data_IF_321775996850
#
_entry.id   IF_321775996850
#
_cell.length_a   1.000
_cell.length_b   1.000
_cell.length_c   1.000
_cell.angle_alpha   90.00
_cell.angle_beta   90.00
_cell.angle_gamma   90.00
#
_symmetry.space_group_name_H-M   'P 1'
#
loop_
_entity.id
_entity.type
_entity.pdbx_description
1 polymer ?
#
# COMPACT_ATOMS: atom_id res chain seq x y z
N UNK A 1 28.38 26.79 -43.27
CA UNK A 1 27.71 26.98 -42.15
C UNK A 1 27.47 25.74 -41.50
N UNK A 2 27.77 25.91 -40.23
CA UNK A 2 27.94 25.46 -38.74
C UNK A 2 28.71 26.12 -37.78
N UNK A 3 28.46 26.37 -36.80
CA UNK A 3 29.38 27.13 -35.73
C UNK A 3 30.06 25.95 -34.67
N UNK A 4 30.98 25.85 -33.97
CA UNK A 4 31.53 25.72 -33.03
C UNK A 4 32.02 26.95 -32.76
N UNK A 5 31.54 27.13 -30.87
CA UNK A 5 32.07 26.88 -29.51
C UNK A 5 33.56 27.52 -29.40
N UNK A 6 33.41 27.76 -28.36
CA UNK A 6 34.53 28.48 -27.65
C UNK A 6 34.66 28.69 -26.22
N UNK A 7 34.53 28.70 -25.46
CA UNK A 7 34.28 28.55 -23.87
C UNK A 7 36.08 28.46 -23.24
N UNK A 8 36.94 29.40 -22.39
CA UNK A 8 37.44 29.16 -21.82
C UNK A 8 37.59 29.54 -20.28
N UNK A 9 37.96 28.62 -19.35
CA UNK A 9 38.68 28.83 -17.90
C UNK A 9 39.57 29.08 -16.92
N UNK A 10 39.59 29.70 -16.13
CA UNK A 10 41.16 29.09 -15.16
C UNK A 10 41.50 30.57 -14.79
N UNK A 11 42.13 31.07 -13.98
CA UNK A 11 42.06 30.82 -12.27
C UNK A 11 43.03 31.64 -11.70
N UNK A 12 42.93 32.59 -10.94
CA UNK A 12 43.70 32.68 -9.60
C UNK A 12 45.08 32.98 -9.55
N UNK A 13 45.83 33.57 -8.31
CA UNK A 13 45.74 34.82 -7.43
C UNK A 13 46.23 35.88 -7.24
N UNK A 14 46.26 36.87 -6.13
CA UNK A 14 46.96 36.81 -5.17
C UNK A 14 47.38 38.68 -5.34
N UNK A 15 47.35 39.27 -4.04
CA UNK A 15 47.84 40.06 -2.87
C UNK A 15 47.88 41.74 -3.66
N UNK A 16 47.11 42.28 -3.07
CA UNK A 16 47.07 43.79 -2.31
C UNK A 16 48.86 43.79 -1.14
N UNK A 17 49.36 45.08 -1.14
CA UNK A 17 48.54 46.53 -1.09
C UNK A 17 48.73 47.49 -1.20
N UNK A 18 48.11 48.72 -0.52
CA UNK A 18 48.50 50.06 -0.62
C UNK A 18 49.54 51.45 -1.13
N UNK A 19 48.83 52.14 -1.20
CA UNK A 19 49.57 53.60 -0.87
C UNK A 19 49.52 54.59 -2.42
N UNK A 20 48.54 55.51 -2.16
CA UNK A 20 49.24 57.23 -2.19
C UNK A 20 49.82 57.94 -3.60
N UNK A 21 48.42 58.53 -4.06
CA UNK A 21 48.46 60.29 -4.41
C UNK A 21 49.16 60.68 -5.21
N UNK A 22 48.53 61.16 -6.42
CA UNK A 22 48.99 62.45 -7.44
C UNK A 22 48.39 63.37 -7.37
N UNK A 23 48.12 64.50 -7.40
CA UNK A 23 46.82 65.59 -7.26
C UNK A 23 47.68 66.74 -8.43
N UNK A 24 46.77 67.25 -8.91
CA UNK A 24 47.05 68.33 -9.75
C UNK A 24 45.57 68.41 -10.96
N UNK A 25 44.55 69.42 -11.41
CA UNK A 25 44.71 71.11 -10.50
C UNK A 25 43.21 71.34 -11.22
N UNK A 26 42.45 71.23 -10.31
CA UNK A 26 41.54 72.95 -10.64
C UNK A 26 40.49 73.08 -11.81
N UNK A 27 39.09 73.04 -11.99
CA UNK A 27 38.61 74.14 -11.14
C UNK A 27 37.12 73.99 -10.70
N UNK A 28 36.80 74.46 -9.89
CA UNK A 28 35.59 74.49 -9.31
C UNK A 28 34.48 75.45 -9.78
N UNK A 29 32.89 75.27 -9.90
CA UNK A 29 32.30 76.19 -9.89
C UNK A 29 30.85 75.38 -9.49
N UNK A 30 30.53 76.06 -7.90
CA UNK A 30 29.75 75.23 -6.98
C UNK A 30 28.46 75.41 -7.28
N UNK A 31 27.48 74.30 -7.34
CA UNK A 31 26.21 74.78 -6.77
C UNK A 31 25.28 75.17 -7.50
N UNK A 32 23.68 74.77 -7.88
CA UNK A 32 22.70 74.90 -7.12
C UNK A 32 21.61 73.00 -6.91
N UNK A 33 21.59 72.67 -5.93
CA UNK A 33 21.05 71.47 -5.94
C UNK A 33 19.27 72.16 -5.74
N UNK A 34 18.99 70.95 -6.35
CA UNK A 34 17.60 71.18 -5.56
C UNK A 34 16.48 69.88 -6.04
N UNK A 35 16.25 69.26 -4.70
CA UNK A 35 15.42 67.74 -4.61
C UNK A 35 14.07 67.62 -5.17
N UNK A 36 13.98 66.79 -6.18
CA UNK A 36 12.98 66.13 -6.87
C UNK A 36 12.51 65.13 -5.60
N UNK A 37 11.17 65.72 -5.08
CA UNK A 37 10.26 65.48 -4.34
C UNK A 37 9.22 64.97 -5.50
N UNK A 38 8.81 63.99 -5.86
CA UNK A 38 7.65 63.24 -6.42
C UNK A 38 7.27 62.02 -5.95
N UNK A 39 6.30 62.47 -4.89
CA UNK A 39 5.38 61.34 -4.04
C UNK A 39 4.47 60.88 -5.07
N UNK A 40 4.87 59.91 -5.57
CA UNK A 40 3.26 58.95 -6.07
C UNK A 40 2.74 58.53 -5.69
N UNK A 41 1.56 59.33 -5.11
CA UNK A 41 0.00 58.40 -4.48
C UNK A 41 0.01 57.11 -4.94
N UNK A 42 0.15 56.38 -3.96
CA UNK A 42 -0.35 54.79 -4.05
C UNK A 42 -1.82 55.19 -3.93
N UNK A 43 -2.73 55.01 -4.61
CA UNK A 43 -4.12 55.03 -4.59
C UNK A 43 -4.81 53.69 -4.10
N UNK A 44 -5.20 53.72 -2.33
CA UNK A 44 -5.54 52.08 -1.78
C UNK A 44 -6.60 52.22 -3.03
N UNK A 45 -7.00 50.70 -3.26
CA UNK A 45 -8.11 50.04 -3.65
C UNK A 45 -9.54 50.52 -3.10
N UNK A 46 -10.05 51.32 -4.47
CA UNK A 46 -11.75 51.68 -3.36
C UNK A 46 -12.22 50.42 -2.27
N UNK A 47 -12.64 50.43 -1.47
CA UNK A 47 -13.19 49.76 -0.79
C UNK A 47 -14.83 48.54 -1.22
N UNK A 48 -15.25 48.88 -1.95
CA UNK A 48 -16.04 48.19 -3.04
C UNK A 48 -14.97 46.82 -3.18
N UNK A 49 -13.85 47.37 -4.39
CA UNK A 49 -12.87 46.27 -4.94
C UNK A 49 -12.41 45.16 -3.76
N UNK A 50 -11.92 45.72 -2.84
CA UNK A 50 -11.38 44.47 -1.80
C UNK A 50 -12.94 43.85 -0.97
N UNK A 51 -14.21 44.26 -1.24
CA UNK A 51 -15.21 43.91 -0.59
C UNK A 51 -15.48 42.61 -1.77
N UNK A 52 -16.03 43.05 -2.67
CA UNK A 52 -15.79 41.82 -4.47
C UNK A 52 -14.80 41.35 -4.16
N UNK A 53 -13.11 41.09 -3.60
CA UNK A 53 -12.63 40.04 -3.97
C UNK A 53 -12.23 38.96 -2.52
N UNK A 54 -12.74 39.38 -1.82
CA UNK A 54 -13.03 39.13 -0.07
C UNK A 54 -14.28 38.05 -0.93
N UNK A 55 -15.23 38.23 -1.22
CA UNK A 55 -16.43 37.94 -1.24
C UNK A 55 -16.21 36.74 -2.60
N UNK A 56 -15.74 36.61 -3.33
CA UNK A 56 -14.95 35.64 -4.17
C UNK A 56 -13.87 34.59 -3.67
N UNK A 57 -13.05 35.12 -2.93
CA UNK A 57 -12.24 33.60 -2.64
C UNK A 57 -13.14 32.80 -1.29
N UNK A 58 -13.85 33.50 -0.57
CA UNK A 58 -14.98 32.93 -0.13
C UNK A 58 -15.83 32.06 -0.66
N UNK A 59 -16.44 32.29 -2.23
CA UNK A 59 -17.06 31.59 -2.70
C UNK A 59 -16.24 30.69 -3.47
N UNK A 60 -14.86 30.72 -3.97
CA UNK A 60 -14.33 29.80 -4.32
C UNK A 60 -13.44 28.58 -2.79
N UNK A 61 -13.58 28.92 -1.60
CA UNK A 61 -13.12 28.23 -0.83
C UNK A 61 -14.34 27.20 -0.45
N UNK A 62 -15.55 27.81 -0.70
CA UNK A 62 -16.83 26.41 -0.21
C UNK A 62 -17.04 25.51 -1.23
N UNK A 63 -16.76 25.82 -2.68
CA UNK A 63 -16.24 25.05 -3.88
C UNK A 63 -15.56 24.07 -4.17
N UNK A 64 -14.82 23.90 -2.90
CA UNK A 64 -13.57 22.71 -2.33
C UNK A 64 -14.07 22.14 -0.93
N UNK A 65 -15.33 22.27 -0.74
CA UNK A 65 -15.20 21.09 0.75
C UNK A 65 -14.92 20.15 0.05
N UNK A 66 -13.91 19.10 0.97
CA UNK A 66 -13.16 17.70 0.37
C UNK A 66 -14.58 17.16 0.93
N UNK A 67 -15.40 16.56 -0.08
CA UNK A 67 -16.17 15.41 0.15
C UNK A 67 -15.21 14.70 0.82
N UNK A 68 -15.72 14.06 2.03
CA UNK A 68 -15.07 13.35 2.71
C UNK A 68 -15.56 12.16 2.76
N UNK A 69 -14.94 11.60 1.25
CA UNK A 69 -15.21 10.27 1.31
C UNK A 69 -14.99 9.52 1.91
N UNK A 70 -16.11 8.38 2.68
CA UNK A 70 -15.99 7.66 4.01
C UNK A 70 -15.43 6.29 3.16
N UNK A 71 -13.62 6.34 3.91
CA UNK A 71 -13.15 5.17 3.20
C UNK A 71 -13.43 4.04 3.59
N UNK A 72 -13.04 2.94 2.58
CA UNK A 72 -14.15 1.33 2.86
C UNK A 72 -12.33 0.37 2.64
N UNK A 73 -12.63 -0.59 2.86
CA UNK A 73 -11.74 -1.50 2.97
C UNK A 73 -11.85 -2.83 2.39
N UNK A 74 -11.44 -3.15 1.08
CA UNK A 74 -12.14 -4.23 0.28
C UNK A 74 -10.66 -5.67 0.49
N UNK A 75 -11.21 -6.34 0.60
CA UNK A 75 -10.69 -7.91 0.77
C UNK A 75 -10.19 -8.42 -0.27
N UNK A 76 -9.46 -9.13 -0.70
CA UNK A 76 -9.02 -9.78 -1.61
C UNK A 76 -8.33 -11.00 -1.53
N UNK A 77 -8.73 -12.19 -1.45
CA UNK A 77 -8.01 -13.70 -1.05
C UNK A 77 -8.78 -15.19 -1.21
N UNK A 78 -8.35 -16.03 -0.25
CA UNK A 78 -8.92 -17.55 -0.45
C UNK A 78 -10.46 -17.48 0.62
N UNK A 79 -10.20 -18.68 0.80
CA UNK A 79 -10.97 -19.71 2.22
C UNK A 79 -10.73 -18.92 3.37
N UNK A 80 -9.42 -18.89 3.35
CA UNK A 80 -8.99 -18.30 4.71
C UNK A 80 -9.72 -16.91 5.18
N UNK A 81 -9.79 -16.45 4.33
CA UNK A 81 -10.23 -15.07 4.17
C UNK A 81 -11.96 -14.50 3.72
N UNK A 82 -12.68 -15.64 3.41
CA UNK A 82 -14.16 -15.70 2.57
C UNK A 82 -14.90 -15.34 3.54
N UNK A 83 -16.01 -15.28 3.35
CA UNK A 83 -17.20 -15.43 4.29
C UNK A 83 -17.88 -16.83 3.91
N UNK A 84 -18.18 -17.88 5.23
CA UNK A 84 -18.64 -19.55 5.33
C UNK A 84 -16.32 -19.92 5.21
N UNK A 85 -15.68 -20.14 4.86
CA UNK A 85 -14.68 -20.51 5.14
C UNK A 85 -14.46 -21.24 3.73
N UNK A 86 -13.88 -22.47 4.49
CA UNK A 86 -13.98 -24.00 3.49
C UNK A 86 -15.02 -24.19 3.22
N UNK A 87 -16.43 -23.69 3.79
CA UNK A 87 -17.81 -24.35 3.29
C UNK A 87 -18.46 -25.24 5.01
N UNK A 88 -19.43 -25.44 4.46
CA UNK A 88 -20.42 -26.48 5.09
C UNK A 88 -20.47 -26.05 6.67
N UNK A 89 -20.29 -24.53 7.22
CA UNK A 89 -21.00 -24.34 8.42
C UNK A 89 -19.95 -23.98 9.60
N UNK A 90 -18.85 -25.26 9.41
CA UNK A 90 -18.02 -25.59 10.79
C UNK A 90 -17.03 -24.38 10.54
N UNK A 91 -16.63 -24.03 9.67
CA UNK A 91 -15.31 -22.52 9.05
C UNK A 91 -15.92 -21.01 8.59
N UNK A 92 -15.13 -20.43 8.45
CA UNK A 92 -15.27 -19.17 8.47
C UNK A 92 -13.78 -18.22 8.16
N UNK A 93 -13.78 -17.26 7.39
CA UNK A 93 -12.81 -16.79 6.99
C UNK A 93 -12.38 -15.62 7.86
N UNK A 94 -11.06 -15.13 8.00
CA UNK A 94 -10.91 -13.79 8.89
C UNK A 94 -11.35 -12.76 8.34
N UNK A 95 -11.54 -12.43 7.69
CA UNK A 95 -11.92 -11.47 6.66
C UNK A 95 -13.49 -11.17 7.04
N UNK A 96 -14.05 -12.19 7.95
CA UNK A 96 -15.40 -11.51 8.38
C UNK A 96 -15.16 -11.08 9.72
N UNK A 97 -14.22 -11.47 10.36
CA UNK A 97 -14.23 -10.68 11.97
C UNK A 97 -13.01 -9.27 11.83
N UNK A 98 -12.33 -9.03 10.67
CA UNK A 98 -11.59 -7.79 10.61
C UNK A 98 -12.87 -6.26 10.86
N UNK A 99 -13.45 -6.11 10.14
CA UNK A 99 -14.34 -5.00 10.67
C UNK A 99 -14.99 -4.75 12.08
N UNK A 100 -14.70 -5.74 12.79
CA UNK A 100 -14.93 -5.47 14.59
C UNK A 100 -13.59 -4.37 14.70
N UNK A 101 -12.85 -4.39 14.32
CA UNK A 101 -11.42 -3.84 15.01
C UNK A 101 -11.16 -2.21 14.15
N UNK A 102 -11.76 -2.42 13.10
CA UNK A 102 -11.64 -0.70 12.37
C UNK A 102 -12.99 -0.09 12.64
N UNK A 103 -12.61 1.33 12.45
CA UNK A 103 -13.31 2.38 12.36
C UNK A 103 -14.56 2.54 11.36
N UNK A 104 -14.12 1.75 9.83
CA UNK A 104 -14.33 2.18 8.60
C UNK A 104 -14.81 0.93 7.80
N UNK A 105 -15.78 0.82 7.47
CA UNK A 105 -16.95 -0.61 6.77
C UNK A 105 -15.19 -1.39 5.82
N UNK A 106 -15.66 -2.67 6.11
CA UNK A 106 -14.81 -3.86 5.45
C UNK A 106 -15.91 -4.64 4.47
N UNK A 107 -15.56 -5.04 2.94
CA UNK A 107 -16.18 -5.39 2.01
C UNK A 107 -15.11 -6.76 1.68
N UNK A 108 -15.93 -7.82 2.17
CA UNK A 108 -14.95 -8.43 2.18
C UNK A 108 -15.11 -9.56 0.29
N UNK A 109 -14.45 -9.71 -0.39
CA UNK A 109 -14.43 -10.25 -2.09
C UNK A 109 -13.53 -11.37 -2.29
N UNK A 110 -13.42 -12.07 -1.28
CA UNK A 110 -12.11 -13.08 -0.82
C UNK A 110 -13.34 -14.35 -1.38
N UNK A 111 -13.00 -15.59 -2.01
CA UNK A 111 -13.52 -16.50 -2.56
C UNK A 111 -12.87 -17.47 -2.21
N UNK A 112 -13.37 -18.67 -1.64
CA UNK A 112 -13.54 -20.17 -1.58
C UNK A 112 -12.51 -20.78 -2.67
N UNK A 113 -11.19 -21.21 -2.60
CA UNK A 113 -10.69 -21.84 -3.67
C UNK A 113 -9.83 -20.84 -4.25
N UNK A 114 -9.31 -19.57 -4.48
CA UNK A 114 -9.67 -18.56 -5.15
C UNK A 114 -7.29 -18.95 -4.65
N UNK A 115 -7.18 -18.64 -5.83
CA UNK A 115 -5.56 -17.76 -5.86
C UNK A 115 -5.39 -16.51 -6.48
N UNK A 116 -3.88 -16.42 -6.57
CA UNK A 116 -3.70 -15.09 -7.29
C UNK A 116 -3.89 -15.27 -9.06
N UNK A 117 -3.64 -15.93 -9.39
CA UNK A 117 -4.24 -16.63 -10.67
C UNK A 117 -5.57 -16.63 -11.18
N UNK A 118 -6.11 -17.45 -10.50
CA UNK A 118 -7.86 -17.83 -10.63
C UNK A 118 -8.53 -16.85 -10.45
N UNK A 119 -8.41 -16.21 -8.88
CA UNK A 119 -9.21 -14.54 -8.77
C UNK A 119 -9.01 -13.45 -9.90
N UNK A 120 -7.48 -13.76 -10.85
CA UNK A 120 -7.35 -12.65 -11.35
C UNK A 120 -7.94 -13.51 -13.08
N UNK A 121 -7.97 -14.35 -13.46
CA UNK A 121 -8.18 -14.76 -14.53
C UNK A 121 -9.99 -14.70 -14.31
N UNK A 122 -10.57 -14.66 -13.41
CA UNK A 122 -12.31 -14.58 -13.38
C UNK A 122 -12.47 -13.28 -13.12
N UNK A 123 -11.64 -12.26 -12.96
CA UNK A 123 -12.05 -10.36 -13.12
C UNK A 123 -12.08 -10.22 -11.89
N UNK A 124 -12.06 -10.89 -10.78
CA UNK A 124 -12.37 -10.36 -9.63
C UNK A 124 -11.55 -9.19 -9.13
N UNK A 125 -10.19 -9.26 -9.35
CA UNK A 125 -9.02 -7.87 -9.30
C UNK A 125 -10.24 -6.76 -9.85
N UNK A 126 -10.57 -6.63 -11.38
CA UNK A 126 -11.43 -5.87 -12.27
C UNK A 126 -12.53 -5.54 -11.22
N UNK A 127 -13.45 -6.46 -10.74
CA UNK A 127 -14.29 -5.92 -9.87
C UNK A 127 -14.50 -4.77 -8.91
N UNK A 128 -13.15 -5.23 -8.16
CA UNK A 128 -12.59 -4.38 -6.99
C UNK A 128 -11.65 -2.97 -7.53
N UNK A 129 -11.00 -3.38 -8.58
CA UNK A 129 -10.71 -1.93 -8.93
C UNK A 129 -11.60 -0.83 -9.71
N UNK A 130 -12.43 -1.43 -10.42
CA UNK A 130 -13.41 -0.76 -10.57
C UNK A 130 -14.70 0.14 -9.56
N UNK A 131 -14.56 -0.91 -8.13
CA UNK A 131 -15.42 -0.59 -6.97
C UNK A 131 -15.08 0.42 -6.34
N UNK A 132 -13.57 0.40 -6.09
CA UNK A 132 -12.57 1.54 -5.12
C UNK A 132 -12.77 2.81 -5.54
N UNK A 133 -12.61 3.74 -4.81
CA UNK A 133 -12.42 5.68 -4.71
C UNK A 133 -10.87 5.45 -4.01
N UNK A 134 -10.58 6.93 -4.33
CA UNK A 134 -9.42 7.26 -3.92
C UNK A 134 -9.55 7.34 -2.57
N UNK A 135 -8.51 6.98 -1.84
CA UNK A 135 -8.16 6.80 -0.76
C UNK A 135 -8.72 5.54 0.21
N UNK A 136 -9.44 4.74 -0.62
CA UNK A 136 -10.06 3.20 0.01
C UNK A 136 -8.53 2.58 -0.06
N UNK A 137 -8.79 1.39 1.41
CA UNK A 137 -8.05 0.47 1.27
C UNK A 137 -8.24 -0.45 0.72
N UNK A 138 -7.27 -1.53 0.19
CA UNK A 138 -7.47 -3.09 -0.47
C UNK A 138 -6.18 -3.92 0.52
N UNK A 139 -6.51 -5.22 0.79
CA UNK A 139 -5.71 -6.02 1.63
C UNK A 139 -5.81 -7.26 0.59
N UNK A 140 -4.68 -7.43 0.04
CA UNK A 140 -4.60 -8.62 -0.87
C UNK A 140 -3.83 -9.49 -0.20
N UNK A 141 -3.91 -10.97 -0.07
CA UNK A 141 -3.87 -12.20 0.80
C UNK A 141 -3.98 -13.58 -0.51
N UNK A 142 -3.42 -13.87 -0.61
CA UNK A 142 -3.31 -15.37 -1.46
C UNK A 142 -1.73 -16.53 -1.31
N UNK A 143 -1.79 -17.12 -1.42
CA UNK A 143 -0.69 -18.30 -1.67
C UNK A 143 -1.55 -19.94 -1.22
N UNK A 144 -2.46 -19.75 -0.32
CA UNK A 144 -2.84 -21.70 0.01
C UNK A 144 -3.05 -22.00 -1.56
N UNK A 145 -3.85 -21.34 -2.38
CA UNK A 145 -4.46 -22.55 -3.13
C UNK A 145 -2.98 -22.20 -4.87
N UNK A 146 -2.26 -21.32 -4.40
CA UNK A 146 -1.20 -20.80 -5.72
C UNK A 146 0.08 -22.29 -6.28
N UNK A 147 0.02 -22.90 -5.29
CA UNK A 147 0.70 -24.34 -5.23
C UNK A 147 0.55 -24.98 -6.86
N UNK A 148 1.23 -26.16 -6.70
CA UNK A 148 1.48 -27.00 -7.98
C UNK A 148 0.59 -28.15 -7.61
N UNK A 149 0.07 -28.12 -8.97
CA UNK A 149 -0.88 -29.13 -9.66
C UNK A 149 -0.79 -30.17 -10.73
N UNK A 150 -0.97 -31.17 -10.49
CA UNK A 150 -1.13 -31.70 -12.19
C UNK A 150 -1.77 -32.86 -12.56
N UNK A 151 -2.72 -32.80 -13.14
CA UNK A 151 -2.38 -32.18 -13.86
C UNK A 151 -3.26 -30.33 -13.58
N UNK A 152 -3.57 -29.27 -14.46
CA UNK A 152 -3.48 -28.43 -13.57
C UNK A 152 -4.87 -28.27 -13.06
N UNK A 153 -5.03 -28.27 -12.35
CA UNK A 153 -6.41 -26.95 -11.47
C UNK A 153 -7.29 -25.87 -11.95
N UNK A 154 -6.73 -25.11 -12.54
CA UNK A 154 -6.71 -23.80 -12.63
C UNK A 154 -6.25 -22.53 -12.14
N UNK A 155 -5.46 -22.90 -10.80
CA UNK A 155 -5.14 -22.33 -9.83
C UNK A 155 -3.53 -21.97 -9.62
N UNK A 156 -2.57 -23.05 -10.33
CA UNK A 156 -1.30 -23.33 -10.08
C UNK A 156 -0.87 -21.41 -11.28
N UNK A 157 0.30 -21.26 -10.20
CA UNK A 157 1.09 -20.08 -10.80
C UNK A 157 2.49 -20.88 -11.23
N UNK A 158 3.39 -20.17 -11.80
CA UNK A 158 4.27 -20.57 -12.33
C UNK A 158 5.27 -20.52 -11.04
N UNK A 159 6.60 -21.04 -10.69
CA UNK A 159 7.24 -21.28 -9.54
C UNK A 159 8.08 -20.18 -10.20
N UNK A 160 8.71 -19.26 -9.30
CA UNK A 160 9.74 -18.15 -9.15
C UNK A 160 9.16 -16.95 -8.70
N UNK A 161 9.54 -16.19 -8.18
CA UNK A 161 9.95 -14.80 -7.79
C UNK A 161 9.87 -13.61 -8.43
N UNK A 162 10.40 -13.93 -9.94
CA UNK A 162 10.65 -12.81 -11.03
C UNK A 162 9.30 -12.75 -11.57
N UNK A 163 8.97 -11.38 -11.57
CA UNK A 163 7.69 -10.49 -12.41
C UNK A 163 7.69 -11.35 -14.01
N UNK A 164 8.61 -11.64 -14.49
CA UNK A 164 8.32 -11.83 -15.86
C UNK A 164 8.27 -13.55 -16.17
N UNK A 165 8.60 -14.34 -14.68
CA UNK A 165 8.44 -15.60 -14.50
C UNK A 165 7.31 -16.14 -15.41
N UNK A 166 7.63 -17.28 -16.56
CA UNK A 166 6.41 -18.22 -16.46
C UNK A 166 6.35 -19.47 -16.45
N UNK A 167 5.43 -20.54 -16.81
CA UNK A 167 5.58 -21.94 -16.83
C UNK A 167 4.46 -22.28 -18.03
N UNK A 168 4.65 -23.08 -18.53
CA UNK A 168 3.66 -23.77 -19.09
C UNK A 168 3.27 -25.25 -18.35
N UNK A 169 1.27 -25.31 -18.11
CA UNK A 169 0.77 -26.28 -17.18
C UNK A 169 0.04 -27.14 -18.35
N UNK A 170 -0.33 -27.99 -17.76
CA UNK A 170 -0.89 -29.21 -18.77
C UNK A 170 -2.57 -29.58 -18.24
N UNK A 171 -3.30 -28.82 -18.92
CA UNK A 171 -4.80 -29.58 -18.21
C UNK A 171 -5.02 -30.46 -18.07
N UNK A 172 -6.32 -31.08 -17.40
CA UNK A 172 -7.06 -32.39 -17.71
C UNK A 172 -7.18 -33.37 -18.94
N UNK A 173 -7.46 -32.05 -19.75
CA UNK A 173 -7.85 -32.71 -21.16
C UNK A 173 -6.40 -32.47 -22.52
N UNK A 174 -5.32 -32.21 -21.49
CA UNK A 174 -4.23 -32.07 -22.30
C UNK A 174 -3.96 -30.65 -22.68
N UNK A 175 -4.83 -29.54 -22.77
CA UNK A 175 -4.49 -28.41 -23.37
C UNK A 175 -3.24 -27.97 -22.57
N UNK A 176 -2.45 -26.95 -23.22
CA UNK A 176 -0.96 -26.65 -22.32
C UNK A 176 -1.24 -24.86 -22.13
N UNK A 177 -1.10 -24.46 -21.07
CA UNK A 177 -1.72 -23.11 -20.99
C UNK A 177 -0.41 -22.76 -20.60
N UNK A 178 0.05 -21.34 -21.04
CA UNK A 178 0.77 -20.46 -20.46
C UNK A 178 0.33 -19.92 -19.24
N UNK A 179 1.28 -20.04 -17.82
CA UNK A 179 0.74 -19.08 -16.87
C UNK A 179 1.92 -18.47 -15.97
N UNK A 180 2.15 -17.13 -15.45
CA UNK A 180 2.45 -16.11 -14.38
C UNK A 180 2.85 -16.61 -13.48
N UNK A 181 4.06 -16.22 -12.55
CA UNK A 181 4.19 -16.08 -11.43
C UNK A 181 3.18 -15.05 -10.37
N UNK A 182 3.24 -15.60 -9.23
CA UNK A 182 2.61 -14.94 -8.20
C UNK A 182 2.89 -13.35 -8.30
N UNK A 183 4.09 -12.96 -8.28
CA UNK A 183 4.57 -11.73 -8.40
C UNK A 183 4.28 -10.79 -9.15
N UNK A 184 3.93 -11.68 -10.72
CA UNK A 184 3.11 -10.77 -11.34
C UNK A 184 1.58 -10.64 -11.25
N UNK A 185 0.89 -11.47 -11.15
CA UNK A 185 -0.49 -11.25 -10.42
C UNK A 185 -0.72 -10.05 -9.69
N UNK A 186 0.14 -10.12 -8.86
CA UNK A 186 -0.57 -9.82 -7.25
C UNK A 186 0.40 -8.01 -7.40
N UNK A 187 1.56 -7.71 -8.30
CA UNK A 187 1.81 -6.63 -9.00
C UNK A 187 1.14 -5.65 -9.73
N UNK A 188 0.31 -6.42 -10.56
CA UNK A 188 -0.38 -6.24 -11.50
C UNK A 188 -1.79 -5.54 -10.86
N UNK A 189 -2.32 -6.25 -10.09
CA UNK A 189 -3.22 -6.09 -8.86
C UNK A 189 -3.15 -4.63 -8.30
N UNK A 190 -1.72 -4.77 -8.02
CA UNK A 190 -1.77 -3.48 -7.10
C UNK A 190 -1.47 -2.08 -7.80
N UNK A 191 -0.57 -2.25 -9.02
CA UNK A 191 -0.84 -1.19 -9.55
C UNK A 191 -2.03 -0.91 -10.53
N UNK A 192 -2.90 -1.63 -10.64
CA UNK A 192 -4.77 -0.84 -10.78
C UNK A 192 -5.09 -0.58 -9.67
N UNK A 193 -4.76 -0.65 -8.50
CA UNK A 193 -5.45 -0.21 -7.31
C UNK A 193 -5.01 1.05 -7.22
N UNK A 194 -3.36 1.30 -7.44
CA UNK A 194 -3.38 2.90 -7.21
C UNK A 194 -2.92 3.64 -8.06
N UNK A 195 -3.51 3.04 -9.62
CA UNK A 195 -4.24 4.16 -10.67
C UNK A 195 -5.42 4.85 -10.44
N UNK A 196 -6.03 3.95 -9.66
CA UNK A 196 -7.93 4.49 -9.09
C UNK A 196 -7.32 5.38 -7.98
N UNK A 197 -5.87 5.52 -7.08
CA UNK A 197 -5.60 6.15 -5.50
C UNK A 197 -6.20 5.38 -4.43
N UNK A 198 -6.48 3.98 -4.84
CA UNK A 198 -6.70 3.07 -4.06
C UNK A 198 -5.31 3.29 -2.88
N UNK A 199 -5.38 2.40 -1.94
CA UNK A 199 -3.96 2.26 -1.27
C UNK A 199 -4.22 0.36 -0.98
N UNK A 200 -3.32 0.00 -1.44
CA UNK A 200 -3.15 -1.51 -0.95
C UNK A 200 -2.29 -2.02 0.12
N UNK A 201 -2.76 -3.11 0.39
CA UNK A 201 -1.95 -3.39 1.67
C UNK A 201 -1.40 -4.98 0.73
N UNK A 202 -0.45 -5.27 0.80
CA UNK A 202 0.14 -6.87 0.75
C UNK A 202 -0.19 -7.61 2.14
N UNK A 203 -0.14 -9.11 2.33
CA UNK A 203 -0.72 -9.84 3.31
C UNK A 203 0.00 -11.11 2.87
N UNK A 204 0.88 -11.54 3.87
CA UNK A 204 1.06 -12.89 3.75
C UNK A 204 0.08 -13.85 4.08
N UNK A 205 0.16 -14.92 3.14
CA UNK A 205 -0.86 -15.80 3.35
C UNK A 205 -1.06 -16.76 5.04
N UNK A 206 -1.83 -17.17 5.61
CA UNK A 206 -2.11 -17.50 6.74
C UNK A 206 -1.52 -19.12 7.13
N UNK A 207 -0.99 -19.11 8.10
CA UNK A 207 -0.24 -20.85 8.38
C UNK A 207 -1.30 -21.67 8.36
N UNK A 208 -0.99 -22.85 7.91
CA UNK A 208 -1.70 -23.95 8.36
C UNK A 208 -1.46 -24.39 9.49
N UNK A 209 -2.20 -25.23 9.90
CA UNK A 209 -2.28 -26.03 11.54
C UNK A 209 -1.06 -27.00 11.15
N UNK A 210 -0.05 -26.67 11.21
CA UNK A 210 1.64 -27.85 10.76
C UNK A 210 2.17 -27.12 11.80
N UNK A 211 3.09 -28.53 12.66
CA UNK A 211 3.51 -28.43 14.34
C UNK A 211 5.04 -28.99 13.55
N UNK A 212 6.15 -28.28 13.98
CA UNK A 212 7.17 -28.37 13.88
C UNK A 212 8.17 -28.46 15.19
N UNK A 213 8.66 -29.25 15.53
CA UNK A 213 9.24 -29.38 17.17
C UNK A 213 8.85 -28.07 17.95
N UNK A 214 7.17 -28.44 17.81
CA UNK A 214 6.63 -27.61 19.45
C UNK A 214 6.27 -26.01 18.52
N UNK A 215 6.13 -25.92 17.20
CA UNK A 215 5.80 -24.33 16.82
C UNK A 215 5.45 -24.62 15.70
N UNK A 216 4.53 -23.46 14.93
CA UNK A 216 3.86 -23.63 14.04
C UNK A 216 5.19 -23.65 12.68
N UNK A 217 5.39 -24.37 11.70
CA UNK A 217 6.09 -24.41 10.75
C UNK A 217 6.98 -23.20 9.90
N UNK A 218 7.65 -22.85 9.23
CA UNK A 218 7.94 -22.22 8.53
C UNK A 218 6.96 -21.90 7.00
N UNK A 219 7.10 -20.51 6.95
CA UNK A 219 5.97 -20.23 5.80
C UNK A 219 6.74 -20.75 4.70
N UNK A 220 5.22 -21.21 3.86
CA UNK A 220 5.72 -21.70 2.24
C UNK A 220 6.44 -20.24 1.12
N UNK A 221 7.04 -20.57 0.33
CA UNK A 221 7.60 -19.69 -0.50
C UNK A 221 6.57 -18.41 -0.74
N UNK A 222 5.14 -18.36 -0.62
CA UNK A 222 4.31 -17.32 -0.88
C UNK A 222 4.25 -16.17 0.13
N UNK A 223 4.97 -16.27 1.35
CA UNK A 223 5.29 -15.24 2.52
C UNK A 223 6.36 -14.54 2.06
N UNK A 224 7.15 -15.36 1.43
CA UNK A 224 8.33 -14.41 0.70
C UNK A 224 7.95 -13.66 -0.73
N UNK A 225 7.37 -14.65 -1.50
CA UNK A 225 6.62 -13.82 -3.16
C UNK A 225 6.14 -12.57 -2.78
N UNK A 226 4.87 -12.28 -1.40
CA UNK A 226 4.34 -11.20 -0.78
C UNK A 226 4.90 -9.86 -0.77
N UNK A 227 6.17 -10.63 -0.25
CA UNK A 227 7.00 -9.42 0.53
C UNK A 227 7.81 -8.79 -0.71
N UNK A 228 8.10 -9.65 -1.61
CA UNK A 228 9.08 -9.03 -2.55
C UNK A 228 7.83 -8.26 -3.74
N UNK A 229 6.66 -8.52 -3.72
CA UNK A 229 5.82 -8.03 -4.53
C UNK A 229 5.14 -6.69 -3.76
N UNK A 230 5.30 -6.68 -2.71
CA UNK A 230 4.78 -5.20 -1.97
C UNK A 230 6.04 -4.50 -1.98
N UNK A 231 7.42 -5.07 -1.62
CA UNK A 231 8.48 -4.31 -2.24
C UNK A 231 8.32 -3.48 -3.41
N UNK A 232 8.30 -4.06 -4.32
CA UNK A 232 8.58 -3.51 -5.57
C UNK A 232 7.64 -2.70 -6.25
N UNK A 233 6.45 -3.03 -5.53
CA UNK A 233 5.68 -2.11 -5.63
C UNK A 233 5.42 -0.37 -4.28
N UNK A 234 6.03 -0.31 -3.99
CA UNK A 234 6.55 0.43 -3.00
C UNK A 234 4.96 0.39 -1.88
N UNK A 235 4.33 -0.71 -1.72
CA UNK A 235 3.10 -0.92 -0.77
C UNK A 235 3.61 -1.08 0.19
N UNK A 236 2.59 -1.26 1.21
CA UNK A 236 3.28 -1.82 2.67
C UNK A 236 2.81 -3.33 2.48
N UNK A 237 3.79 -3.78 3.17
CA UNK A 237 3.47 -5.39 3.62
C UNK A 237 3.55 -5.68 5.18
N UNK A 238 2.15 -6.82 5.17
CA UNK A 238 2.04 -6.95 6.53
C UNK A 238 2.62 -8.35 6.89
N UNK A 239 3.68 -9.05 7.56
CA UNK A 239 3.45 -10.14 7.97
C UNK A 239 2.51 -11.03 8.83
N UNK A 240 1.49 -11.47 8.20
CA UNK A 240 0.28 -11.86 8.70
C UNK A 240 0.59 -13.71 9.19
N UNK A 241 1.07 -13.78 8.23
CA UNK A 241 1.60 -15.26 8.75
C UNK A 241 2.68 -15.45 9.91
N UNK A 242 3.41 -14.55 9.76
CA UNK A 242 4.00 -14.90 11.53
C UNK A 242 3.55 -14.08 12.57
N UNK A 243 2.63 -13.40 12.73
CA UNK A 243 2.02 -12.57 13.47
C UNK A 243 0.81 -14.06 14.12
N UNK A 244 0.24 -14.49 13.07
CA UNK A 244 -0.38 -15.58 13.14
C UNK A 244 0.21 -17.11 13.90
N UNK A 245 1.21 -17.00 13.27
CA UNK A 245 2.26 -18.33 14.22
C UNK A 245 2.91 -17.90 15.40
N UNK A 246 2.48 -16.62 16.03
CA UNK A 246 3.22 -15.90 17.04
C UNK A 246 2.20 -16.19 17.75
N UNK A 247 0.91 -15.55 17.85
CA UNK A 247 0.04 -16.34 18.16
C UNK A 247 -0.76 -18.16 18.43
N UNK A 248 -0.98 -18.75 17.62
CA UNK A 248 -0.55 -20.07 17.87
C UNK A 248 0.51 -20.74 18.79
N UNK A 249 1.60 -19.99 18.55
CA UNK A 249 2.80 -20.77 19.31
C UNK A 249 2.18 -20.60 20.62
N UNK A 250 2.00 -19.42 21.03
CA UNK A 250 1.26 -18.80 22.47
C UNK A 250 0.45 -19.55 23.35
N UNK A 251 -0.92 -20.05 22.06
CA UNK A 251 -1.70 -20.82 22.64
C UNK A 251 -1.32 -21.84 22.50
N UNK A 252 -0.11 -22.75 21.97
CA UNK A 252 -0.42 -24.36 22.02
C UNK A 252 -0.61 -25.01 21.09
N UNK A 253 0.04 -26.03 20.46
CA UNK A 253 -0.53 -27.09 19.18
C UNK A 253 -2.28 -27.77 20.03
N UNK A 254 -2.69 -27.95 21.33
CA UNK A 254 -3.30 -28.63 21.65
C UNK A 254 -4.90 -27.34 21.78
N UNK A 255 -5.07 -26.16 21.84
CA UNK A 255 -5.50 -25.23 21.67
C UNK A 255 -6.13 -24.94 20.20
N UNK A 256 -5.10 -24.91 19.58
CA UNK A 256 -4.62 -24.65 18.23
C UNK A 256 -5.74 -25.35 17.11
N UNK A 257 -5.55 -26.89 17.71
CA UNK A 257 -6.19 -27.77 16.76
C UNK A 257 -7.50 -27.63 16.98
N UNK A 258 -8.19 -27.20 18.24
CA UNK A 258 -9.84 -26.71 18.13
C UNK A 258 -10.38 -26.28 16.84
N UNK A 259 -9.28 -25.29 16.34
CA UNK A 259 -9.69 -24.29 15.61
C UNK A 259 -9.55 -24.70 14.15
N UNK A 260 -9.06 -26.19 14.16
CA UNK A 260 -9.04 -26.37 12.78
C UNK A 260 -9.94 -27.77 12.71
N UNK A 261 -11.25 -27.82 12.91
CA UNK A 261 -11.84 -29.48 13.26
C UNK A 261 -12.40 -30.27 12.08
N UNK A 262 -11.89 -29.76 10.80
CA UNK A 262 -12.25 -30.82 9.53
C UNK A 262 -10.70 -31.00 8.90
N UNK A 263 -9.87 -29.83 8.87
CA UNK A 263 -8.76 -29.96 8.23
C UNK A 263 -7.66 -29.12 8.78
N UNK A 264 -6.53 -29.15 8.06
CA UNK A 264 -5.65 -28.07 8.70
C UNK A 264 -5.19 -26.95 8.22
N UNK A 265 -5.95 -26.44 7.03
CA UNK A 265 -6.21 -24.89 6.38
C UNK A 265 -7.54 -24.29 6.99
N UNK A 266 -8.90 -24.26 7.24
CA UNK A 266 -9.80 -24.11 7.51
C UNK A 266 -10.29 -23.83 8.56
N UNK A 267 -10.04 -22.51 9.19
CA UNK A 267 -10.21 -22.19 10.36
C UNK A 267 -12.05 -22.11 11.01
N UNK A 268 -12.21 -22.95 12.23
CA UNK A 268 -13.31 -22.69 12.89
C UNK A 268 -13.59 -21.07 13.11
N UNK A 269 -14.82 -20.22 13.62
CA UNK A 269 -15.02 -19.43 13.79
C UNK A 269 -13.79 -18.45 14.84
N UNK A 270 -13.85 -19.38 16.05
CA UNK A 270 -12.76 -18.74 16.90
C UNK A 270 -11.85 -18.47 16.38
N UNK A 271 -11.32 -19.89 15.45
CA UNK A 271 -9.81 -19.72 14.77
C UNK A 271 -9.73 -18.58 14.00
N UNK A 272 -10.91 -18.21 12.92
CA UNK A 272 -10.33 -16.79 12.15
C UNK A 272 -10.72 -15.71 13.17
N UNK A 273 -11.75 -15.33 14.19
CA UNK A 273 -11.03 -13.95 14.86
C UNK A 273 -9.78 -14.23 15.58
N UNK A 274 -9.21 -15.46 15.95
CA UNK A 274 -7.80 -15.43 16.30
C UNK A 274 -6.84 -14.85 15.26
N UNK A 275 -6.67 -15.34 13.75
CA UNK A 275 -6.24 -14.90 12.77
C UNK A 275 -6.38 -13.00 12.79
N UNK A 276 -7.47 -13.08 12.79
CA UNK A 276 -7.72 -11.42 12.53
C UNK A 276 -7.18 -10.26 13.07
N UNK A 277 -7.20 -10.99 14.65
CA UNK A 277 -6.75 -10.34 16.09
C UNK A 277 -4.94 -10.19 15.01
N UNK A 278 -4.36 -11.19 15.26
CA UNK A 278 -3.01 -11.52 14.66
C UNK A 278 -2.91 -10.14 13.15
N UNK A 279 -3.82 -10.45 12.24
CA UNK A 279 -3.77 -9.11 11.54
C UNK A 279 -3.44 -8.06 12.14
N UNK A 280 -4.44 -7.55 12.71
CA UNK A 280 -4.31 -6.22 13.45
C UNK A 280 -3.12 -5.93 13.94
N UNK A 281 -2.67 -6.92 14.90
CA UNK A 281 -1.26 -6.75 15.38
C UNK A 281 -0.39 -6.48 14.86
N UNK A 282 -0.32 -7.15 13.55
CA UNK A 282 0.15 -6.94 12.63
C UNK A 282 0.73 -5.14 12.04
N UNK A 283 -1.04 -4.73 11.89
CA UNK A 283 -1.17 -3.53 11.32
C UNK A 283 -0.02 -2.33 12.54
N UNK A 284 -0.99 -2.83 13.78
CA UNK A 284 -0.21 -2.19 15.11
C UNK A 284 1.56 -1.89 15.23
N UNK A 285 1.88 -3.16 14.63
CA UNK A 285 3.13 -2.78 14.91
C UNK A 285 3.63 -2.56 14.04
N UNK A 286 3.39 -2.46 12.77
CA UNK A 286 3.83 -1.94 11.33
C UNK A 286 3.65 -0.14 10.90
N UNK A 287 3.83 0.09 9.51
CA UNK A 287 4.05 1.17 9.33
C UNK A 287 2.49 1.52 8.50
N UNK A 288 1.41 0.52 8.09
CA UNK A 288 0.38 0.81 7.40
C UNK A 288 -0.39 2.30 8.08
N UNK A 289 -0.89 3.00 6.45
CA UNK A 289 -2.03 3.91 7.11
C UNK A 289 -2.84 3.51 7.14
N UNK A 290 -3.51 1.89 7.24
CA UNK A 290 -4.78 1.60 7.98
C UNK A 290 -4.38 1.36 9.55
N UNK A 291 -3.43 1.76 10.01
CA UNK A 291 -2.94 1.47 11.26
C UNK A 291 -4.02 2.69 12.18
N UNK A 292 -4.11 3.82 11.70
CA UNK A 292 -4.86 5.22 12.08
C UNK A 292 -6.57 4.97 12.17
N UNK A 293 -6.99 3.81 11.78
CA UNK A 293 -8.31 3.27 11.39
C UNK A 293 -8.62 2.14 12.55
N UNK A 294 -7.49 2.11 13.49
CA UNK A 294 -8.05 0.69 14.31
C UNK A 294 -8.63 1.35 15.55
N UNK A 295 -9.76 0.75 16.16
CA UNK A 295 -10.88 1.15 17.25
C UNK A 295 -10.26 0.76 18.16
N UNK A 296 -10.64 0.76 19.82
CA UNK A 296 -9.96 0.38 20.47
C UNK A 296 -10.28 -1.25 20.88
N UNK A 297 -11.41 -1.76 20.16
CA UNK A 297 -11.02 -3.19 20.63
C UNK A 297 -9.91 -3.32 19.33
N UNK A 298 -9.71 -3.25 18.90
CA UNK A 298 -8.25 -3.61 17.84
C UNK A 298 -7.10 -3.24 18.71
N UNK A 299 -6.72 -1.87 19.17
CA UNK A 299 -5.78 -1.57 19.97
C UNK A 299 -5.54 -2.40 21.32
N UNK A 300 -6.58 -3.02 21.39
CA UNK A 300 -6.34 -4.15 22.67
C UNK A 300 -6.36 -6.01 21.81
N UNK A 301 -6.18 -6.20 20.86
CA UNK A 301 -5.67 -7.19 20.43
C UNK A 301 -4.79 -7.75 21.41
N UNK A 302 -4.46 -9.45 21.22
CA UNK A 302 -3.51 -10.03 21.87
C UNK A 302 -1.77 -9.93 21.31
N UNK A 303 -0.85 -10.20 21.79
CA UNK A 303 0.74 -10.19 21.60
C UNK A 303 1.20 -8.95 21.23
N UNK A 304 2.28 -9.06 21.07
CA UNK A 304 3.39 -7.88 21.24
C UNK A 304 4.01 -8.18 19.16
N UNK A 305 4.46 -6.72 19.56
CA UNK A 305 5.30 -6.78 17.90
C UNK A 305 6.89 -7.89 17.99
N UNK A 306 7.21 -8.21 16.60
CA UNK A 306 8.00 -8.64 16.59
C UNK A 306 9.40 -8.29 16.00
#
# INVERSE_FOLDING_TARGET
MVCQVGAATSLWPSSDPLQRSGVLSRSEHKSKTQPINSWCEVKVPDQCVMKMLAQLIVVLFFLFAPAILAQTVYLAGDSTMAKNGGGAGWSDGWGQYLGQYLTIPVVNNAIAGRSSRSFTEEGRFTTIVNSVKTGDYVIIEFGHNDGTANPDNGRQVAVGDGYDTTATVTASDGTKILVHSFPYYIQNAINALKAKGAIPIVSSQTPNNTWVSGVIAAGPRFVGYAQVSASRTSVTYVDHYAYVAQAYNKLGETATNTFFPMDHTHTSPAGANVVAQAFVRGLLCGNSALKSKINSAGQAVPNGCM
#
